data_IF_510507753103
#
_entry.id   IF_510507753103
#
_cell.length_a   1.000
_cell.length_b   1.000
_cell.length_c   1.000
_cell.angle_alpha   90.00
_cell.angle_beta   90.00
_cell.angle_gamma   90.00
#
_symmetry.space_group_name_H-M   'P 1'
#
loop_
_entity.id
_entity.type
_entity.pdbx_description
1 polymer ?
2 polymer ?
3 non-polymer ?
4 non-polymer ?
5 water ?
#
# COMPACT_ATOMS: atom_id res chain seq x y z
N UNK A 14 -15.47 48.94 -25.22
CA UNK A 14 -15.47 47.53 -25.58
C UNK A 14 -14.04 47.06 -25.90
N UNK A 15 -13.44 46.37 -24.95
CA UNK A 15 -12.08 45.86 -25.09
C UNK A 15 -12.16 44.44 -25.65
N UNK A 16 -11.65 44.19 -26.86
CA UNK A 16 -11.66 42.81 -27.37
C UNK A 16 -10.99 41.86 -26.40
N UNK A 17 -11.62 40.70 -26.20
CA UNK A 17 -11.08 39.70 -25.30
C UNK A 17 -9.78 39.15 -25.84
N UNK A 18 -8.87 38.81 -24.93
CA UNK A 18 -7.59 38.28 -25.33
C UNK A 18 -7.70 36.88 -25.87
N UNK A 19 -6.54 36.23 -25.96
CA UNK A 19 -6.49 34.84 -26.38
C UNK A 19 -7.07 33.95 -25.29
N UNK A 20 -7.66 32.85 -25.71
CA UNK A 20 -8.18 31.87 -24.75
C UNK A 20 -7.06 31.05 -24.13
N UNK A 21 -5.98 30.79 -24.88
CA UNK A 21 -4.83 30.08 -24.33
C UNK A 21 -4.01 30.97 -23.40
N UNK A 22 -4.13 32.29 -23.53
CA UNK A 22 -3.43 33.24 -22.67
C UNK A 22 -1.92 33.02 -22.69
N UNK A 23 -1.38 32.52 -23.81
CA UNK A 23 0.03 32.30 -23.95
C UNK A 23 0.52 30.94 -23.52
N UNK A 24 -0.31 30.15 -22.85
CA UNK A 24 0.08 28.81 -22.43
C UNK A 24 -0.09 27.82 -23.58
N UNK A 25 0.37 26.59 -23.35
CA UNK A 25 0.27 25.54 -24.34
C UNK A 25 -0.04 24.23 -23.63
N UNK A 26 -0.11 23.15 -24.42
CA UNK A 26 -0.45 21.84 -23.88
C UNK A 26 0.62 21.37 -22.89
N UNK A 27 0.17 20.82 -21.77
CA UNK A 27 1.08 20.26 -20.78
C UNK A 27 1.58 18.90 -21.24
N UNK A 28 2.89 18.68 -21.08
CA UNK A 28 3.47 17.39 -21.43
C UNK A 28 2.99 16.32 -20.46
N UNK A 29 2.64 15.16 -21.01
CA UNK A 29 2.08 14.06 -20.22
C UNK A 29 3.17 13.14 -19.70
N UNK A 30 3.01 12.72 -18.45
CA UNK A 30 3.86 11.72 -17.80
C UNK A 30 2.97 10.57 -17.36
N UNK A 31 3.17 9.40 -17.95
CA UNK A 31 2.41 8.21 -17.60
C UNK A 31 3.19 7.41 -16.57
N UNK A 32 2.62 7.27 -15.38
CA UNK A 32 3.20 6.52 -14.28
C UNK A 32 2.42 5.24 -14.06
N UNK A 33 3.13 4.15 -13.85
CA UNK A 33 2.53 2.85 -13.56
C UNK A 33 2.90 2.47 -12.13
N UNK A 34 1.91 2.41 -11.25
CA UNK A 34 2.09 2.01 -9.86
C UNK A 34 1.91 0.49 -9.75
N UNK A 35 2.98 -0.20 -9.35
CA UNK A 35 2.98 -1.64 -9.22
C UNK A 35 3.50 -2.04 -7.85
N UNK A 36 3.15 -3.24 -7.43
CA UNK A 36 3.58 -3.76 -6.15
C UNK A 36 2.55 -4.73 -5.58
N UNK A 37 3.03 -5.60 -4.70
CA UNK A 37 2.16 -6.56 -4.05
C UNK A 37 1.09 -5.86 -3.22
N UNK A 38 0.04 -6.60 -2.89
CA UNK A 38 -0.98 -6.09 -2.00
C UNK A 38 -0.38 -5.61 -0.69
N UNK A 39 -0.87 -4.49 -0.18
CA UNK A 39 -0.44 -3.90 1.09
C UNK A 39 0.94 -3.27 1.01
N UNK A 40 1.47 -3.04 -0.20
CA UNK A 40 2.80 -2.47 -0.33
C UNK A 40 2.80 -0.95 -0.25
N UNK A 41 1.67 -0.29 -0.48
CA UNK A 41 1.56 1.14 -0.30
C UNK A 41 1.05 1.91 -1.50
N UNK A 42 0.54 1.22 -2.52
CA UNK A 42 0.12 1.87 -3.75
C UNK A 42 -1.02 2.86 -3.51
N UNK A 43 -2.09 2.39 -2.87
CA UNK A 43 -3.24 3.26 -2.60
C UNK A 43 -2.81 4.49 -1.80
N UNK A 44 -1.90 4.30 -0.84
CA UNK A 44 -1.43 5.42 -0.03
C UNK A 44 -0.69 6.43 -0.89
N UNK A 45 0.10 5.96 -1.85
CA UNK A 45 0.80 6.88 -2.75
C UNK A 45 -0.20 7.65 -3.60
N UNK A 46 -1.25 6.98 -4.08
CA UNK A 46 -2.29 7.68 -4.84
C UNK A 46 -2.89 8.81 -3.99
N UNK A 47 -3.30 8.47 -2.76
CA UNK A 47 -3.92 9.48 -1.90
C UNK A 47 -2.94 10.61 -1.60
N UNK A 48 -1.65 10.29 -1.42
CA UNK A 48 -0.66 11.32 -1.15
C UNK A 48 -0.49 12.23 -2.34
N UNK A 49 -0.56 11.69 -3.56
CA UNK A 49 -0.50 12.54 -4.74
C UNK A 49 -1.68 13.51 -4.75
N UNK A 50 -2.87 13.02 -4.40
CA UNK A 50 -4.00 13.93 -4.31
C UNK A 50 -3.78 15.00 -3.24
N UNK A 51 -3.23 14.60 -2.10
CA UNK A 51 -3.06 15.54 -0.99
C UNK A 51 -2.00 16.60 -1.32
N UNK A 52 -0.94 16.20 -2.03
CA UNK A 52 0.20 17.06 -2.24
C UNK A 52 0.03 17.94 -3.47
N UNK A 53 -0.42 17.36 -4.58
CA UNK A 53 -0.48 18.06 -5.85
C UNK A 53 -1.90 18.41 -6.28
N UNK A 54 -2.92 18.01 -5.52
CA UNK A 54 -4.28 18.44 -5.78
C UNK A 54 -4.82 19.18 -4.57
N UNK A 55 -6.11 19.03 -4.27
CA UNK A 55 -6.78 19.80 -3.21
C UNK A 55 -6.99 18.99 -1.94
N UNK A 56 -6.37 17.83 -1.83
CA UNK A 56 -6.63 17.01 -0.65
C UNK A 56 -8.05 16.45 -0.69
N UNK A 57 -8.53 16.10 0.50
CA UNK A 57 -9.86 15.50 0.65
C UNK A 57 -10.76 16.48 1.39
N UNK A 58 -11.88 16.83 0.75
CA UNK A 58 -12.85 17.73 1.35
C UNK A 58 -13.52 17.07 2.54
N UNK A 59 -14.37 17.83 3.23
CA UNK A 59 -15.07 17.28 4.38
C UNK A 59 -16.07 16.20 3.97
N UNK A 60 -16.76 16.40 2.84
CA UNK A 60 -17.70 15.39 2.36
C UNK A 60 -16.96 14.12 1.95
N UNK A 61 -15.86 14.27 1.21
CA UNK A 61 -15.05 13.11 0.85
C UNK A 61 -14.59 12.37 2.10
N UNK A 62 -14.11 13.09 3.10
CA UNK A 62 -13.71 12.47 4.35
C UNK A 62 -14.88 11.72 4.97
N UNK A 63 -16.06 12.34 5.01
CA UNK A 63 -17.24 11.68 5.55
C UNK A 63 -17.48 10.35 4.85
N UNK A 64 -17.27 10.31 3.54
CA UNK A 64 -17.47 9.07 2.80
C UNK A 64 -16.57 7.93 3.29
N UNK A 65 -15.46 8.26 3.95
CA UNK A 65 -14.53 7.24 4.44
C UNK A 65 -14.81 6.80 5.86
N UNK A 66 -15.82 7.36 6.53
CA UNK A 66 -16.13 6.96 7.90
C UNK A 66 -16.52 5.50 7.98
N UNK A 67 -17.37 5.05 7.05
CA UNK A 67 -17.78 3.64 7.02
C UNK A 67 -16.57 2.75 6.79
N UNK A 68 -15.64 3.18 5.94
CA UNK A 68 -14.44 2.40 5.69
C UNK A 68 -13.59 2.32 6.94
N UNK A 69 -13.46 3.42 7.67
CA UNK A 69 -12.69 3.41 8.92
C UNK A 69 -13.29 2.41 9.90
N UNK A 70 -14.62 2.47 10.07
CA UNK A 70 -15.26 1.54 11.01
C UNK A 70 -15.09 0.09 10.56
N UNK A 71 -15.26 -0.18 9.26
CA UNK A 71 -15.11 -1.54 8.76
C UNK A 71 -13.68 -2.03 8.95
N UNK A 72 -12.69 -1.20 8.65
CA UNK A 72 -11.29 -1.59 8.86
C UNK A 72 -11.04 -1.91 10.33
N UNK A 73 -11.54 -1.08 11.24
CA UNK A 73 -11.32 -1.31 12.66
C UNK A 73 -11.93 -2.63 13.11
N UNK A 74 -13.19 -2.86 12.75
CA UNK A 74 -13.89 -4.08 13.13
C UNK A 74 -13.16 -5.29 12.56
N UNK A 75 -12.79 -5.24 11.28
CA UNK A 75 -12.12 -6.37 10.64
C UNK A 75 -10.78 -6.65 11.28
N UNK A 76 -10.04 -5.60 11.68
CA UNK A 76 -8.75 -5.80 12.32
C UNK A 76 -8.90 -6.51 13.65
N UNK A 77 -9.82 -6.03 14.50
CA UNK A 77 -9.97 -6.68 15.80
C UNK A 77 -10.48 -8.10 15.63
N UNK A 78 -11.32 -8.34 14.62
CA UNK A 78 -11.79 -9.71 14.38
C UNK A 78 -10.64 -10.60 13.97
N UNK A 79 -9.75 -10.09 13.11
CA UNK A 79 -8.57 -10.88 12.73
C UNK A 79 -7.76 -11.26 13.96
N UNK A 80 -7.58 -10.31 14.89
CA UNK A 80 -6.80 -10.61 16.08
C UNK A 80 -7.49 -11.70 16.91
N UNK A 81 -8.81 -11.61 17.06
CA UNK A 81 -9.52 -12.61 17.88
C UNK A 81 -9.42 -13.99 17.26
N UNK A 82 -9.65 -14.09 15.95
CA UNK A 82 -9.52 -15.38 15.27
C UNK A 82 -8.09 -15.93 15.40
N UNK A 83 -7.09 -15.04 15.32
CA UNK A 83 -5.72 -15.48 15.48
C UNK A 83 -5.48 -16.01 16.88
N UNK A 84 -6.09 -15.39 17.89
CA UNK A 84 -6.05 -15.97 19.24
C UNK A 84 -6.58 -17.39 19.21
N UNK A 85 -7.71 -17.59 18.53
CA UNK A 85 -8.26 -18.93 18.39
C UNK A 85 -7.24 -19.91 17.82
N UNK A 86 -6.58 -19.53 16.74
CA UNK A 86 -5.69 -20.46 16.05
C UNK A 86 -4.37 -20.68 16.78
N UNK A 87 -3.85 -19.66 17.45
CA UNK A 87 -2.58 -19.74 18.16
C UNK A 87 -2.73 -20.24 19.59
N UNK A 88 -3.95 -20.50 20.04
CA UNK A 88 -4.21 -20.97 21.39
C UNK A 88 -3.72 -19.96 22.43
N UNK A 89 -4.19 -18.72 22.27
CA UNK A 89 -3.91 -17.64 23.22
C UNK A 89 -5.21 -17.35 23.97
N UNK A 90 -5.17 -17.47 25.29
CA UNK A 90 -6.35 -17.22 26.11
C UNK A 90 -6.51 -15.74 26.37
N UNK A 91 -7.77 -15.33 26.57
CA UNK A 91 -8.04 -13.97 27.03
C UNK A 91 -7.40 -13.76 28.40
N UNK A 92 -7.00 -12.51 28.66
CA UNK A 92 -6.54 -12.15 29.99
C UNK A 92 -7.64 -12.29 31.03
N UNK A 93 -8.88 -12.06 30.63
CA UNK A 93 -10.03 -12.20 31.52
C UNK A 93 -11.13 -12.94 30.77
N UNK A 94 -11.68 -13.99 31.39
CA UNK A 94 -12.60 -14.87 30.70
C UNK A 94 -13.84 -14.13 30.22
N UNK A 95 -14.26 -13.09 30.95
CA UNK A 95 -15.44 -12.33 30.52
C UNK A 95 -15.29 -11.82 29.10
N UNK A 96 -14.05 -11.56 28.65
CA UNK A 96 -13.83 -11.08 27.29
C UNK A 96 -14.46 -12.01 26.26
N UNK A 97 -14.51 -13.31 26.56
CA UNK A 97 -15.16 -14.24 25.65
C UNK A 97 -16.53 -13.73 25.24
N UNK A 98 -17.34 -13.32 26.22
CA UNK A 98 -18.65 -12.77 25.91
C UNK A 98 -18.53 -11.61 24.93
N UNK A 99 -17.66 -10.65 25.24
CA UNK A 99 -17.44 -9.54 24.33
C UNK A 99 -17.13 -10.04 22.93
N UNK A 100 -16.25 -11.04 22.82
CA UNK A 100 -15.91 -11.58 21.51
C UNK A 100 -17.17 -11.99 20.76
N UNK A 101 -18.04 -12.77 21.43
CA UNK A 101 -19.29 -13.15 20.79
C UNK A 101 -20.04 -11.91 20.32
N UNK A 102 -20.20 -10.92 21.21
CA UNK A 102 -20.92 -9.72 20.83
C UNK A 102 -20.25 -9.04 19.62
N UNK A 103 -18.92 -9.07 19.57
CA UNK A 103 -18.24 -8.47 18.43
C UNK A 103 -18.78 -9.05 17.12
N UNK A 104 -18.96 -10.38 17.09
CA UNK A 104 -19.44 -11.00 15.86
C UNK A 104 -20.92 -10.71 15.62
N UNK A 105 -21.69 -10.52 16.70
CA UNK A 105 -23.10 -10.21 16.53
C UNK A 105 -23.27 -8.80 15.98
N UNK A 106 -22.47 -7.85 16.48
CA UNK A 106 -22.62 -6.44 16.13
C UNK A 106 -21.73 -6.02 14.97
N UNK A 107 -21.04 -6.95 14.32
CA UNK A 107 -20.02 -6.58 13.33
C UNK A 107 -20.61 -5.85 12.14
N UNK A 108 -21.88 -6.09 11.81
CA UNK A 108 -22.53 -5.42 10.71
C UNK A 108 -23.31 -4.19 11.08
N UNK A 109 -23.23 -3.76 12.34
CA UNK A 109 -24.04 -2.64 12.81
C UNK A 109 -23.46 -1.29 12.44
N UNK A 110 -22.20 -1.23 12.01
CA UNK A 110 -21.57 0.02 11.63
C UNK A 110 -21.57 0.26 10.13
N UNK A 111 -22.17 -0.65 9.34
CA UNK A 111 -22.23 -0.48 7.89
C UNK A 111 -22.95 0.78 7.47
N UNK A 112 -23.69 1.43 8.37
CA UNK A 112 -24.33 2.70 8.08
C UNK A 112 -23.53 3.89 8.64
N UNK A 113 -22.25 3.68 8.91
CA UNK A 113 -21.42 4.74 9.44
C UNK A 113 -21.69 5.13 10.87
N UNK A 114 -22.31 4.23 11.64
CA UNK A 114 -22.64 4.50 13.05
C UNK A 114 -22.07 3.38 13.90
N UNK A 115 -21.13 3.72 14.77
CA UNK A 115 -20.59 2.78 15.75
C UNK A 115 -21.29 3.02 17.08
N UNK A 116 -22.20 2.13 17.44
CA UNK A 116 -22.91 2.25 18.71
C UNK A 116 -21.91 2.26 19.86
N UNK A 117 -22.35 2.82 20.99
CA UNK A 117 -21.53 2.80 22.20
C UNK A 117 -21.29 1.37 22.66
N UNK A 118 -22.24 0.47 22.40
CA UNK A 118 -22.06 -0.94 22.79
C UNK A 118 -20.89 -1.57 22.04
N UNK A 119 -20.87 -1.43 20.71
CA UNK A 119 -19.77 -1.98 19.93
C UNK A 119 -18.44 -1.30 20.28
N UNK A 120 -18.47 0.01 20.48
CA UNK A 120 -17.26 0.72 20.89
C UNK A 120 -16.72 0.15 22.20
N UNK A 121 -17.60 -0.11 23.16
CA UNK A 121 -17.15 -0.67 24.42
C UNK A 121 -16.60 -2.07 24.28
N UNK A 122 -17.27 -2.90 23.47
CA UNK A 122 -16.77 -4.25 23.21
C UNK A 122 -15.35 -4.17 22.65
N UNK A 123 -15.15 -3.35 21.62
CA UNK A 123 -13.85 -3.26 20.97
C UNK A 123 -12.81 -2.72 21.93
N UNK A 124 -13.18 -1.72 22.73
CA UNK A 124 -12.25 -1.15 23.69
C UNK A 124 -11.80 -2.21 24.70
N UNK A 125 -12.75 -2.94 25.29
CA UNK A 125 -12.40 -3.93 26.29
C UNK A 125 -11.54 -5.04 25.68
N UNK A 126 -11.86 -5.47 24.47
CA UNK A 126 -11.04 -6.50 23.82
C UNK A 126 -9.63 -5.99 23.56
N UNK A 127 -9.52 -4.79 22.97
CA UNK A 127 -8.20 -4.24 22.64
C UNK A 127 -7.37 -4.00 23.89
N UNK A 128 -8.00 -3.75 25.03
CA UNK A 128 -7.27 -3.55 26.27
C UNK A 128 -6.85 -4.85 26.93
N UNK A 129 -7.45 -5.98 26.55
CA UNK A 129 -7.19 -7.24 27.22
C UNK A 129 -5.75 -7.71 27.01
N UNK A 130 -5.21 -8.39 28.02
CA UNK A 130 -3.83 -8.81 27.95
C UNK A 130 -3.58 -9.89 26.92
N UNK A 131 -4.50 -10.85 26.80
CA UNK A 131 -4.35 -11.88 25.79
C UNK A 131 -4.46 -11.33 24.38
N UNK A 132 -5.39 -10.41 24.16
CA UNK A 132 -5.52 -9.77 22.86
C UNK A 132 -4.23 -9.05 22.48
N UNK A 133 -3.61 -8.37 23.46
CA UNK A 133 -2.36 -7.68 23.17
C UNK A 133 -1.22 -8.66 22.94
N UNK A 134 -1.19 -9.77 23.69
CA UNK A 134 -0.19 -10.81 23.44
C UNK A 134 -0.32 -11.33 22.01
N UNK A 135 -1.55 -11.48 21.52
CA UNK A 135 -1.74 -11.93 20.15
C UNK A 135 -1.35 -10.84 19.15
N UNK A 136 -1.67 -9.59 19.46
CA UNK A 136 -1.29 -8.49 18.57
C UNK A 136 0.22 -8.44 18.38
N UNK A 137 0.97 -8.59 19.47
CA UNK A 137 2.43 -8.56 19.37
C UNK A 137 2.97 -9.67 18.48
N UNK A 138 2.17 -10.71 18.21
CA UNK A 138 2.54 -11.78 17.30
C UNK A 138 1.90 -11.62 15.92
N UNK A 139 1.62 -10.37 15.51
CA UNK A 139 0.89 -10.14 14.27
C UNK A 139 1.59 -10.75 13.06
N UNK A 140 2.92 -10.89 13.11
CA UNK A 140 3.64 -11.47 11.98
C UNK A 140 3.15 -12.87 11.63
N UNK A 141 2.51 -13.56 12.58
CA UNK A 141 2.11 -14.94 12.35
C UNK A 141 0.79 -15.07 11.60
N UNK A 142 0.01 -13.99 11.51
CA UNK A 142 -1.22 -14.01 10.72
C UNK A 142 -1.33 -12.79 9.80
N UNK A 143 -0.22 -12.08 9.58
CA UNK A 143 -0.14 -11.03 8.57
C UNK A 143 -1.23 -9.97 8.76
N UNK A 144 -1.39 -9.53 10.01
CA UNK A 144 -2.34 -8.47 10.32
C UNK A 144 -1.96 -7.20 9.57
N UNK A 145 -2.97 -6.52 9.01
CA UNK A 145 -2.72 -5.31 8.26
C UNK A 145 -2.09 -4.26 9.16
N UNK A 146 -1.33 -3.35 8.54
CA UNK A 146 -0.47 -2.44 9.28
C UNK A 146 -1.18 -1.19 9.78
N UNK A 147 -2.50 -1.07 9.59
CA UNK A 147 -3.26 0.07 10.11
C UNK A 147 -4.17 -0.31 11.27
N UNK A 148 -4.11 -1.56 11.74
CA UNK A 148 -5.01 -2.01 12.80
C UNK A 148 -4.82 -1.17 14.07
N UNK A 149 -3.58 -1.10 14.56
CA UNK A 149 -3.32 -0.37 15.80
C UNK A 149 -3.61 1.11 15.64
N UNK A 150 -3.41 1.67 14.44
CA UNK A 150 -3.67 3.09 14.23
C UNK A 150 -5.09 3.45 14.67
N UNK A 151 -6.08 2.68 14.23
CA UNK A 151 -7.47 2.96 14.58
C UNK A 151 -7.81 2.45 15.98
N UNK A 152 -7.29 1.27 16.35
CA UNK A 152 -7.70 0.70 17.63
C UNK A 152 -7.14 1.50 18.80
N UNK A 153 -6.05 2.24 18.62
CA UNK A 153 -5.50 3.08 19.67
C UNK A 153 -6.14 4.46 19.72
N UNK A 154 -6.96 4.82 18.72
CA UNK A 154 -7.71 6.09 18.72
C UNK A 154 -9.22 5.83 18.69
N UNK A 155 -9.62 4.60 19.03
CA UNK A 155 -11.04 4.26 19.16
C UNK A 155 -11.88 5.38 19.78
N UNK A 156 -11.45 5.92 20.92
CA UNK A 156 -12.24 6.96 21.58
C UNK A 156 -12.56 8.10 20.62
N UNK A 157 -11.54 8.58 19.90
CA UNK A 157 -11.76 9.66 18.94
C UNK A 157 -12.69 9.22 17.81
N UNK A 158 -12.40 8.06 17.19
CA UNK A 158 -13.16 7.69 16.01
C UNK A 158 -14.57 7.22 16.35
N UNK A 159 -14.84 6.87 17.61
CA UNK A 159 -16.15 6.34 17.99
C UNK A 159 -17.15 7.41 18.37
N UNK A 160 -16.76 8.69 18.34
CA UNK A 160 -17.70 9.75 18.67
C UNK A 160 -18.76 9.89 17.58
N UNK A 161 -19.98 10.23 17.99
CA UNK A 161 -21.09 10.37 17.06
C UNK A 161 -20.81 11.45 16.02
N UNK A 162 -19.95 12.42 16.34
CA UNK A 162 -19.64 13.53 15.47
C UNK A 162 -18.33 13.33 14.70
N UNK A 163 -17.76 12.13 14.75
CA UNK A 163 -16.45 11.89 14.16
C UNK A 163 -16.45 12.16 12.66
N UNK A 164 -15.46 12.92 12.20
CA UNK A 164 -15.18 13.13 10.79
C UNK A 164 -13.75 12.65 10.55
N UNK A 165 -13.52 11.67 9.67
CA UNK A 165 -12.14 11.24 9.42
C UNK A 165 -11.23 12.39 9.02
N UNK A 166 -10.05 12.44 9.65
CA UNK A 166 -9.03 13.39 9.27
C UNK A 166 -8.34 12.94 7.97
N UNK A 167 -7.48 13.82 7.45
CA UNK A 167 -6.71 13.45 6.26
C UNK A 167 -5.86 12.21 6.52
N UNK A 168 -5.20 12.17 7.68
CA UNK A 168 -4.40 10.99 8.02
C UNK A 168 -5.27 9.76 8.17
N UNK A 169 -6.46 9.91 8.74
CA UNK A 169 -7.41 8.80 8.82
C UNK A 169 -7.69 8.23 7.43
N UNK A 170 -8.00 9.10 6.48
CA UNK A 170 -8.28 8.66 5.12
C UNK A 170 -7.05 7.98 4.53
N UNK A 171 -5.85 8.49 4.85
CA UNK A 171 -4.64 7.89 4.33
C UNK A 171 -4.47 6.44 4.79
N UNK A 172 -4.94 6.13 6.00
CA UNK A 172 -4.73 4.80 6.56
C UNK A 172 -5.83 3.80 6.18
N UNK A 173 -6.89 4.24 5.50
CA UNK A 173 -7.97 3.33 5.16
C UNK A 173 -7.49 2.30 4.12
N UNK A 174 -8.24 1.21 4.03
CA UNK A 174 -7.95 0.11 3.11
C UNK A 174 -9.23 -0.22 2.34
N UNK A 175 -9.22 0.02 1.03
CA UNK A 175 -10.38 -0.24 0.18
C UNK A 175 -9.97 -1.23 -0.90
N UNK A 176 -10.97 -1.96 -1.41
CA UNK A 176 -10.73 -2.92 -2.48
C UNK A 176 -10.21 -2.20 -3.73
N UNK A 177 -9.11 -2.72 -4.28
CA UNK A 177 -8.54 -2.23 -5.54
C UNK A 177 -8.44 -3.43 -6.47
N UNK A 178 -9.52 -3.74 -7.17
CA UNK A 178 -9.63 -4.98 -7.92
C UNK A 178 -9.12 -4.89 -9.34
N UNK A 179 -9.01 -3.67 -9.89
CA UNK A 179 -8.60 -3.48 -11.27
C UNK A 179 -7.46 -2.48 -11.38
N UNK A 180 -7.47 -1.76 -12.49
CA UNK A 180 -6.47 -0.74 -12.79
C UNK A 180 -7.17 0.61 -12.72
N UNK A 181 -6.74 1.47 -11.80
CA UNK A 181 -7.43 2.73 -11.53
C UNK A 181 -6.55 3.89 -11.94
N UNK A 182 -7.14 4.86 -12.64
CA UNK A 182 -6.42 6.00 -13.20
C UNK A 182 -6.75 7.26 -12.41
N UNK A 183 -5.71 7.96 -11.97
CA UNK A 183 -5.85 9.26 -11.33
C UNK A 183 -4.95 10.26 -12.02
N UNK A 184 -5.26 11.55 -11.86
CA UNK A 184 -4.54 12.61 -12.53
C UNK A 184 -4.04 13.63 -11.52
N UNK A 185 -2.91 14.26 -11.84
CA UNK A 185 -2.50 15.47 -11.14
C UNK A 185 -1.51 16.23 -12.01
N UNK A 186 -1.05 17.38 -11.53
CA UNK A 186 -0.09 18.19 -12.25
C UNK A 186 1.00 18.65 -11.30
N UNK A 187 2.21 18.78 -11.84
CA UNK A 187 3.36 19.19 -11.03
C UNK A 187 4.49 19.61 -11.95
N UNK A 188 5.07 20.78 -11.67
CA UNK A 188 6.13 21.34 -12.50
C UNK A 188 5.71 21.37 -13.97
N UNK A 189 4.46 21.78 -14.20
CA UNK A 189 3.86 21.91 -15.52
C UNK A 189 3.75 20.57 -16.27
N UNK A 190 3.92 19.46 -15.57
CA UNK A 190 3.74 18.14 -16.17
C UNK A 190 2.38 17.59 -15.74
N UNK A 191 1.70 16.93 -16.68
CA UNK A 191 0.38 16.32 -16.48
C UNK A 191 0.59 14.84 -16.20
N UNK A 192 0.52 14.46 -14.93
CA UNK A 192 0.74 13.08 -14.51
C UNK A 192 -0.56 12.29 -14.60
N UNK A 193 -0.51 11.18 -15.33
CA UNK A 193 -1.56 10.17 -15.35
C UNK A 193 -1.01 8.93 -14.66
N UNK A 194 -1.52 8.64 -13.47
CA UNK A 194 -1.02 7.55 -12.63
C UNK A 194 -2.01 6.40 -12.65
N UNK A 195 -1.49 5.20 -12.95
CA UNK A 195 -2.31 4.00 -13.07
C UNK A 195 -1.90 3.02 -11.98
N UNK A 196 -2.74 2.90 -10.95
CA UNK A 196 -2.51 1.92 -9.89
C UNK A 196 -3.00 0.57 -10.38
N UNK A 197 -2.08 -0.40 -10.53
CA UNK A 197 -2.44 -1.77 -10.90
C UNK A 197 -2.68 -2.50 -9.59
N UNK A 198 -3.91 -2.44 -9.11
CA UNK A 198 -4.26 -3.03 -7.83
C UNK A 198 -4.61 -4.50 -7.92
N UNK A 199 -5.13 -4.93 -9.07
CA UNK A 199 -5.59 -6.28 -9.23
C UNK A 199 -4.63 -7.16 -10.02
N UNK A 200 -4.90 -8.46 -9.99
CA UNK A 200 -4.08 -9.45 -10.66
C UNK A 200 -4.59 -9.83 -12.04
N UNK A 201 -5.85 -9.52 -12.36
CA UNK A 201 -6.47 -9.90 -13.62
C UNK A 201 -7.16 -8.70 -14.25
N UNK A 202 -7.21 -8.71 -15.58
CA UNK A 202 -8.04 -7.80 -16.36
C UNK A 202 -7.93 -8.22 -17.82
N UNK A 203 -8.72 -7.56 -18.67
CA UNK A 203 -8.75 -7.91 -20.08
C UNK A 203 -7.41 -7.61 -20.75
N UNK A 204 -7.04 -8.47 -21.70
CA UNK A 204 -5.77 -8.32 -22.39
C UNK A 204 -5.64 -6.93 -23.02
N UNK A 205 -6.71 -6.44 -23.64
CA UNK A 205 -6.66 -5.12 -24.25
C UNK A 205 -6.44 -4.04 -23.21
N UNK A 206 -6.99 -4.22 -22.00
CA UNK A 206 -6.76 -3.24 -20.94
C UNK A 206 -5.31 -3.29 -20.47
N UNK A 207 -4.72 -4.49 -20.36
CA UNK A 207 -3.30 -4.59 -20.08
C UNK A 207 -2.49 -3.83 -21.12
N UNK A 208 -2.83 -4.01 -22.39
CA UNK A 208 -2.08 -3.36 -23.47
C UNK A 208 -2.21 -1.84 -23.35
N UNK A 209 -3.45 -1.36 -23.19
CA UNK A 209 -3.66 0.08 -23.08
C UNK A 209 -2.95 0.67 -21.86
N UNK A 210 -2.84 -0.11 -20.78
CA UNK A 210 -2.20 0.39 -19.57
C UNK A 210 -0.68 0.41 -19.69
N UNK A 211 -0.10 -0.61 -20.33
CA UNK A 211 1.35 -0.69 -20.45
C UNK A 211 1.90 0.13 -21.61
N UNK A 212 1.05 0.63 -22.50
CA UNK A 212 1.51 1.42 -23.62
C UNK A 212 2.00 2.79 -23.16
N UNK A 213 3.11 3.24 -23.74
CA UNK A 213 3.60 4.59 -23.54
C UNK A 213 3.84 4.97 -22.10
N UNK A 214 4.37 4.05 -21.30
CA UNK A 214 4.62 4.33 -19.89
C UNK A 214 5.90 5.14 -19.77
N UNK A 215 5.81 6.30 -19.11
CA UNK A 215 7.00 7.10 -18.87
C UNK A 215 7.83 6.53 -17.74
N UNK A 216 7.18 6.13 -16.63
CA UNK A 216 7.94 5.59 -15.51
C UNK A 216 7.09 4.62 -14.71
N UNK A 217 7.77 3.69 -14.05
CA UNK A 217 7.16 2.75 -13.13
C UNK A 217 7.59 3.13 -11.72
N UNK A 218 6.64 3.07 -10.79
CA UNK A 218 6.94 3.13 -9.36
C UNK A 218 6.53 1.79 -8.78
N UNK A 219 7.51 1.04 -8.26
CA UNK A 219 7.29 -0.28 -7.69
C UNK A 219 7.45 -0.19 -6.17
N UNK A 220 6.39 -0.49 -5.45
CA UNK A 220 6.36 -0.39 -3.99
C UNK A 220 6.66 -1.75 -3.37
N UNK A 221 7.49 -1.74 -2.32
CA UNK A 221 7.84 -2.93 -1.57
C UNK A 221 7.62 -2.65 -0.09
N UNK A 222 6.89 -3.51 0.60
CA UNK A 222 6.74 -3.40 2.04
C UNK A 222 7.95 -4.05 2.71
N UNK A 223 8.89 -3.23 3.16
CA UNK A 223 10.06 -3.75 3.86
C UNK A 223 9.65 -4.62 5.04
N UNK A 224 8.73 -4.10 5.87
CA UNK A 224 8.30 -4.79 7.07
C UNK A 224 7.63 -6.14 6.81
N UNK A 225 7.45 -6.52 5.54
CA UNK A 225 6.96 -7.86 5.23
C UNK A 225 8.03 -8.94 5.45
N UNK A 226 9.27 -8.56 5.75
CA UNK A 226 10.35 -9.55 5.73
C UNK A 226 10.12 -10.67 6.75
N UNK A 227 9.47 -10.38 7.88
CA UNK A 227 9.33 -11.37 8.94
C UNK A 227 7.94 -12.00 8.99
N UNK A 228 7.16 -11.88 7.92
CA UNK A 228 5.82 -12.48 7.91
C UNK A 228 5.91 -13.98 7.73
N UNK A 229 5.08 -14.70 8.49
CA UNK A 229 5.09 -16.16 8.43
C UNK A 229 4.45 -16.63 7.15
N UNK A 230 5.00 -17.71 6.58
CA UNK A 230 4.47 -18.25 5.33
C UNK A 230 3.11 -18.87 5.57
N UNK A 231 2.11 -18.42 4.80
CA UNK A 231 0.75 -18.92 4.93
C UNK A 231 0.51 -20.05 3.93
N UNK A 232 -0.58 -20.80 4.16
CA UNK A 232 -0.88 -21.96 3.35
C UNK A 232 -1.12 -21.61 1.88
N UNK A 233 -1.49 -20.37 1.60
CA UNK A 233 -1.75 -19.95 0.22
C UNK A 233 -0.50 -19.49 -0.50
N UNK A 234 0.68 -19.67 0.08
CA UNK A 234 1.93 -19.18 -0.49
C UNK A 234 2.83 -20.33 -0.91
N UNK A 235 3.68 -20.05 -1.89
CA UNK A 235 4.78 -20.93 -2.27
C UNK A 235 6.14 -20.40 -1.84
N UNK A 236 6.20 -19.13 -1.44
CA UNK A 236 7.41 -18.49 -0.95
C UNK A 236 6.96 -17.33 -0.07
N UNK A 237 7.90 -16.77 0.68
CA UNK A 237 7.49 -15.73 1.61
C UNK A 237 7.19 -14.43 0.85
N UNK A 238 6.57 -13.49 1.56
CA UNK A 238 6.03 -12.30 0.91
C UNK A 238 7.12 -11.51 0.19
N UNK A 239 8.26 -11.32 0.84
CA UNK A 239 9.33 -10.54 0.23
C UNK A 239 9.79 -11.16 -1.08
N UNK A 240 9.81 -12.50 -1.14
CA UNK A 240 10.25 -13.16 -2.37
C UNK A 240 9.17 -13.15 -3.44
N UNK A 241 7.89 -13.15 -3.06
CA UNK A 241 6.85 -12.89 -4.04
C UNK A 241 7.03 -11.51 -4.66
N UNK A 242 7.33 -10.50 -3.82
CA UNK A 242 7.58 -9.16 -4.33
C UNK A 242 8.79 -9.13 -5.25
N UNK A 243 9.87 -9.83 -4.85
CA UNK A 243 11.06 -9.89 -5.69
C UNK A 243 10.76 -10.53 -7.04
N UNK A 244 9.97 -11.61 -7.04
CA UNK A 244 9.60 -12.26 -8.29
C UNK A 244 8.80 -11.33 -9.19
N UNK A 245 7.85 -10.59 -8.61
CA UNK A 245 7.07 -9.64 -9.40
C UNK A 245 7.98 -8.55 -9.98
N UNK A 246 8.87 -8.00 -9.15
CA UNK A 246 9.79 -6.97 -9.62
C UNK A 246 10.68 -7.51 -10.73
N UNK A 247 11.11 -8.77 -10.62
CA UNK A 247 11.90 -9.39 -11.67
C UNK A 247 11.12 -9.45 -12.96
N UNK A 248 9.87 -9.93 -12.90
CA UNK A 248 9.07 -10.06 -14.13
C UNK A 248 8.77 -8.71 -14.75
N UNK A 249 8.68 -7.65 -13.95
CA UNK A 249 8.40 -6.33 -14.50
C UNK A 249 9.65 -5.71 -15.10
N UNK A 250 10.74 -5.67 -14.33
CA UNK A 250 11.93 -4.96 -14.74
C UNK A 250 12.53 -5.54 -16.02
N UNK A 251 12.31 -6.83 -16.28
CA UNK A 251 12.92 -7.52 -17.41
C UNK A 251 11.91 -7.91 -18.48
N UNK A 252 10.80 -7.19 -18.56
CA UNK A 252 9.80 -7.44 -19.59
C UNK A 252 10.07 -6.54 -20.80
N UNK A 253 9.69 -7.03 -21.98
CA UNK A 253 9.91 -6.27 -23.21
C UNK A 253 9.26 -4.89 -23.14
N UNK A 254 8.11 -4.78 -22.47
CA UNK A 254 7.41 -3.51 -22.41
C UNK A 254 8.27 -2.40 -21.83
N UNK A 255 9.19 -2.74 -20.92
CA UNK A 255 9.88 -1.75 -20.11
C UNK A 255 11.40 -1.82 -20.29
N UNK A 256 11.87 -2.23 -21.46
CA UNK A 256 13.31 -2.29 -21.72
C UNK A 256 13.96 -0.93 -21.51
N UNK A 257 13.25 0.17 -21.80
CA UNK A 257 13.80 1.50 -21.70
C UNK A 257 13.03 2.40 -20.73
N UNK A 258 12.20 1.82 -19.88
CA UNK A 258 11.39 2.60 -18.95
C UNK A 258 12.18 2.93 -17.69
N UNK A 259 11.94 4.13 -17.16
CA UNK A 259 12.53 4.52 -15.88
C UNK A 259 11.85 3.76 -14.75
N UNK A 260 12.62 2.97 -14.01
CA UNK A 260 12.11 2.13 -12.94
C UNK A 260 12.50 2.77 -11.62
N UNK A 261 11.51 3.13 -10.82
CA UNK A 261 11.71 3.69 -9.49
C UNK A 261 11.25 2.66 -8.46
N UNK A 262 12.03 2.51 -7.40
CA UNK A 262 11.77 1.51 -6.38
C UNK A 262 11.52 2.22 -5.05
N UNK A 263 10.29 2.13 -4.55
CA UNK A 263 9.94 2.65 -3.23
C UNK A 263 10.04 1.50 -2.24
N UNK A 264 11.14 1.47 -1.48
CA UNK A 264 11.26 0.56 -0.34
C UNK A 264 10.52 1.22 0.81
N UNK A 265 9.24 0.91 0.92
CA UNK A 265 8.27 1.60 1.75
C UNK A 265 8.16 0.93 3.12
N UNK A 266 7.39 1.56 4.01
CA UNK A 266 7.19 1.09 5.37
C UNK A 266 8.52 1.02 6.13
N UNK A 267 9.38 2.00 5.87
CA UNK A 267 10.68 2.05 6.52
C UNK A 267 10.56 2.29 8.02
N UNK A 268 9.48 2.93 8.46
CA UNK A 268 9.28 3.11 9.90
C UNK A 268 9.02 1.78 10.60
N UNK A 269 8.09 0.99 10.06
CA UNK A 269 7.82 -0.32 10.61
C UNK A 269 9.04 -1.22 10.53
N UNK A 270 9.80 -1.11 9.43
CA UNK A 270 11.03 -1.89 9.30
C UNK A 270 12.04 -1.49 10.37
N UNK A 271 12.19 -0.18 10.61
CA UNK A 271 13.11 0.29 11.63
C UNK A 271 12.74 -0.27 12.99
N UNK A 272 11.44 -0.35 13.29
CA UNK A 272 11.04 -0.90 14.59
C UNK A 272 11.20 -2.42 14.63
N UNK A 273 10.88 -3.11 13.53
CA UNK A 273 10.93 -4.56 13.52
C UNK A 273 12.36 -5.09 13.62
N UNK A 274 13.28 -4.47 12.89
CA UNK A 274 14.64 -5.03 12.79
C UNK A 274 15.30 -5.11 14.17
N UNK A 275 14.81 -4.36 15.15
CA UNK A 275 15.40 -4.40 16.49
C UNK A 275 15.24 -5.78 17.12
N UNK A 276 14.12 -6.47 16.84
CA UNK A 276 13.81 -7.71 17.53
C UNK A 276 13.53 -8.89 16.61
N UNK A 277 13.39 -8.68 15.30
CA UNK A 277 13.15 -9.77 14.36
C UNK A 277 14.31 -9.87 13.39
N UNK A 278 15.08 -10.97 13.38
CA UNK A 278 16.24 -11.04 12.49
C UNK A 278 15.84 -11.15 11.03
N UNK A 279 16.64 -10.50 10.17
CA UNK A 279 16.41 -10.56 8.74
C UNK A 279 16.54 -11.98 8.19
N UNK A 280 17.21 -12.88 8.93
CA UNK A 280 17.37 -14.25 8.45
C UNK A 280 16.04 -14.99 8.35
N UNK A 281 15.00 -14.50 9.03
CA UNK A 281 13.66 -15.07 8.84
C UNK A 281 13.29 -15.02 7.36
N UNK A 282 13.68 -13.94 6.69
CA UNK A 282 13.38 -13.74 5.28
C UNK A 282 14.47 -14.29 4.37
N UNK A 283 15.73 -13.99 4.67
CA UNK A 283 16.88 -14.42 3.89
C UNK A 283 17.76 -15.28 4.77
N UNK A 284 17.54 -16.59 4.79
CA UNK A 284 18.30 -17.44 5.73
C UNK A 284 19.81 -17.32 5.55
N UNK A 285 20.27 -16.96 4.35
CA UNK A 285 21.70 -16.87 4.08
C UNK A 285 22.33 -15.57 4.58
N UNK A 286 21.55 -14.68 5.17
CA UNK A 286 22.07 -13.36 5.55
C UNK A 286 22.98 -13.47 6.76
N UNK A 287 24.21 -12.99 6.63
CA UNK A 287 25.19 -13.02 7.71
C UNK A 287 25.47 -11.63 8.28
N UNK A 288 24.84 -10.58 7.75
CA UNK A 288 25.06 -9.24 8.24
C UNK A 288 24.39 -9.00 9.57
N UNK A 289 24.57 -7.78 10.07
CA UNK A 289 24.01 -7.40 11.37
C UNK A 289 22.53 -7.07 11.24
N UNK A 290 21.80 -7.28 12.33
CA UNK A 290 20.37 -7.00 12.37
C UNK A 290 20.15 -5.55 12.81
N UNK A 291 20.61 -4.64 11.95
CA UNK A 291 20.50 -3.21 12.18
C UNK A 291 19.89 -2.56 10.95
N UNK A 292 19.25 -1.42 11.16
CA UNK A 292 18.43 -0.79 10.13
C UNK A 292 19.20 -0.59 8.84
N UNK A 293 20.33 0.11 8.90
CA UNK A 293 21.00 0.54 7.68
C UNK A 293 21.53 -0.65 6.88
N UNK A 294 22.20 -1.60 7.54
CA UNK A 294 22.78 -2.72 6.81
C UNK A 294 21.70 -3.63 6.25
N UNK A 295 20.66 -3.94 7.03
CA UNK A 295 19.58 -4.80 6.54
C UNK A 295 18.83 -4.13 5.40
N UNK A 296 18.59 -2.83 5.51
CA UNK A 296 17.95 -2.09 4.42
C UNK A 296 18.80 -2.15 3.16
N UNK A 297 20.11 -1.95 3.30
CA UNK A 297 21.00 -2.06 2.14
C UNK A 297 20.92 -3.45 1.53
N UNK A 298 20.84 -4.48 2.37
CA UNK A 298 20.77 -5.85 1.86
C UNK A 298 19.51 -6.07 1.04
N UNK A 299 18.36 -5.61 1.55
CA UNK A 299 17.11 -5.76 0.79
C UNK A 299 17.18 -4.96 -0.50
N UNK A 300 17.72 -3.75 -0.43
CA UNK A 300 17.86 -2.92 -1.63
C UNK A 300 18.67 -3.65 -2.69
N UNK A 301 19.79 -4.25 -2.30
CA UNK A 301 20.61 -4.99 -3.25
C UNK A 301 19.88 -6.21 -3.78
N UNK A 302 19.15 -6.91 -2.91
CA UNK A 302 18.36 -8.06 -3.36
C UNK A 302 17.44 -7.67 -4.50
N UNK A 303 16.80 -6.50 -4.39
CA UNK A 303 15.89 -6.09 -5.46
C UNK A 303 16.65 -5.57 -6.67
N UNK A 304 17.66 -4.72 -6.47
CA UNK A 304 18.35 -4.10 -7.59
C UNK A 304 19.11 -5.12 -8.43
N UNK A 305 19.61 -6.20 -7.81
CA UNK A 305 20.31 -7.23 -8.56
C UNK A 305 19.41 -7.97 -9.54
N UNK A 306 18.09 -7.79 -9.44
CA UNK A 306 17.17 -8.44 -10.35
C UNK A 306 17.03 -7.71 -11.68
N UNK A 307 17.51 -6.47 -11.77
CA UNK A 307 17.49 -5.72 -13.02
C UNK A 307 18.62 -6.23 -13.91
N UNK A 308 18.27 -6.93 -14.98
CA UNK A 308 19.25 -7.46 -15.92
C UNK A 308 19.21 -6.73 -17.26
N UNK A 309 18.68 -5.52 -17.29
CA UNK A 309 18.73 -4.69 -18.48
C UNK A 309 20.12 -4.09 -18.66
N UNK A 310 20.33 -3.44 -19.81
CA UNK A 310 21.62 -2.82 -20.11
C UNK A 310 22.06 -1.90 -18.97
N UNK A 311 23.37 -1.67 -18.84
CA UNK A 311 23.88 -0.90 -17.71
C UNK A 311 23.30 0.49 -17.64
N UNK A 312 22.99 1.11 -18.79
CA UNK A 312 22.40 2.44 -18.78
C UNK A 312 21.05 2.44 -18.06
N UNK A 313 20.37 1.29 -18.03
CA UNK A 313 19.05 1.19 -17.42
C UNK A 313 19.22 0.76 -15.97
N UNK A 314 19.33 1.74 -15.08
CA UNK A 314 19.47 1.50 -13.66
C UNK A 314 18.14 1.72 -12.93
N UNK A 315 18.09 1.25 -11.69
CA UNK A 315 16.90 1.37 -10.86
C UNK A 315 17.12 2.49 -9.85
N UNK A 316 16.14 3.39 -9.77
CA UNK A 316 16.19 4.54 -8.87
C UNK A 316 15.46 4.17 -7.58
N UNK A 317 16.20 3.99 -6.50
CA UNK A 317 15.67 3.50 -5.25
C UNK A 317 15.53 4.62 -4.23
N UNK A 318 14.39 4.62 -3.54
CA UNK A 318 14.15 5.56 -2.45
C UNK A 318 13.51 4.81 -1.29
N UNK A 319 13.90 5.15 -0.07
CA UNK A 319 13.28 4.63 1.13
C UNK A 319 12.17 5.57 1.57
N UNK A 320 10.97 5.04 1.72
CA UNK A 320 9.79 5.86 1.90
C UNK A 320 8.97 5.40 3.10
N UNK A 321 8.23 6.35 3.66
CA UNK A 321 7.11 6.09 4.56
C UNK A 321 5.90 6.71 3.87
N UNK A 322 5.14 5.87 3.15
CA UNK A 322 4.09 6.38 2.28
C UNK A 322 3.03 7.16 3.04
N UNK A 323 2.84 6.87 4.33
CA UNK A 323 1.85 7.58 5.13
C UNK A 323 2.35 8.91 5.67
N UNK A 324 3.62 9.24 5.43
CA UNK A 324 4.21 10.51 5.88
C UNK A 324 4.22 11.48 4.70
N UNK A 325 3.34 12.48 4.74
CA UNK A 325 3.15 13.34 3.58
C UNK A 325 4.42 14.09 3.22
N UNK A 326 5.17 14.57 4.22
CA UNK A 326 6.38 15.33 3.93
C UNK A 326 7.42 14.46 3.22
N UNK A 327 7.60 13.22 3.68
CA UNK A 327 8.57 12.33 3.06
C UNK A 327 8.17 12.00 1.63
N UNK A 328 6.88 11.74 1.40
CA UNK A 328 6.43 11.44 0.05
C UNK A 328 6.61 12.65 -0.85
N UNK A 329 6.35 13.85 -0.32
CA UNK A 329 6.56 15.06 -1.11
C UNK A 329 8.02 15.19 -1.52
N UNK A 330 8.94 14.98 -0.56
CA UNK A 330 10.36 15.06 -0.88
C UNK A 330 10.76 14.03 -1.93
N UNK A 331 10.36 12.77 -1.72
CA UNK A 331 10.76 11.69 -2.62
C UNK A 331 10.20 11.91 -4.01
N UNK A 332 8.94 12.36 -4.10
CA UNK A 332 8.35 12.59 -5.40
C UNK A 332 8.97 13.81 -6.07
N UNK A 333 9.36 14.82 -5.29
CA UNK A 333 10.12 15.92 -5.86
C UNK A 333 11.37 15.41 -6.55
N UNK A 334 12.07 14.45 -5.93
CA UNK A 334 13.27 13.90 -6.55
C UNK A 334 12.94 13.03 -7.75
N UNK A 335 11.87 12.23 -7.68
CA UNK A 335 11.52 11.36 -8.80
C UNK A 335 11.13 12.18 -10.01
N UNK A 336 10.47 13.31 -9.79
CA UNK A 336 10.11 14.18 -10.92
C UNK A 336 11.35 14.72 -11.60
N UNK A 337 12.36 15.11 -10.82
CA UNK A 337 13.62 15.54 -11.42
C UNK A 337 14.26 14.44 -12.23
N UNK A 338 14.25 13.21 -11.70
CA UNK A 338 14.79 12.08 -12.47
C UNK A 338 14.05 11.94 -13.79
N UNK A 339 12.72 12.02 -13.75
CA UNK A 339 11.93 11.83 -14.98
C UNK A 339 12.22 12.94 -15.97
N UNK A 340 12.38 14.17 -15.49
CA UNK A 340 12.71 15.28 -16.39
C UNK A 340 14.08 15.05 -17.03
N UNK A 341 15.06 14.59 -16.22
CA UNK A 341 16.39 14.31 -16.74
C UNK A 341 16.33 13.27 -17.87
N UNK A 342 15.69 12.13 -17.61
CA UNK A 342 15.57 11.07 -18.60
C UNK A 342 14.61 11.42 -19.73
N UNK A 343 13.96 12.58 -19.67
CA UNK A 343 13.04 13.00 -20.74
C UNK A 343 13.82 13.59 -21.90
N UNK B 3 -1.71 -14.60 -27.26
CA UNK B 3 -2.23 -13.50 -28.06
C UNK B 3 -3.64 -13.76 -28.56
N UNK B 4 -4.48 -14.31 -27.69
CA UNK B 4 -5.88 -14.61 -27.99
C UNK B 4 -6.63 -13.29 -28.10
N UNK B 5 -7.95 -13.23 -27.95
CA UNK B 5 -8.63 -11.95 -28.18
C UNK B 5 -8.36 -10.95 -27.06
N UNK B 6 -8.59 -9.68 -27.38
CA UNK B 6 -8.35 -8.62 -26.42
C UNK B 6 -9.30 -8.62 -25.25
N UNK B 7 -10.43 -9.34 -25.36
CA UNK B 7 -11.44 -9.35 -24.31
C UNK B 7 -11.26 -10.48 -23.31
N UNK B 8 -10.33 -11.39 -23.55
CA UNK B 8 -10.10 -12.49 -22.61
C UNK B 8 -9.47 -11.95 -21.33
N UNK B 9 -10.12 -12.18 -20.20
CA UNK B 9 -9.57 -11.77 -18.91
C UNK B 9 -8.37 -12.65 -18.61
N UNK B 10 -7.25 -12.02 -18.25
CA UNK B 10 -5.97 -12.69 -18.10
C UNK B 10 -5.22 -12.09 -16.92
N UNK B 11 -4.31 -12.89 -16.35
CA UNK B 11 -3.51 -12.43 -15.22
C UNK B 11 -2.36 -11.55 -15.71
N UNK B 12 -1.86 -10.72 -14.79
CA UNK B 12 -0.66 -9.94 -15.08
C UNK B 12 0.50 -10.84 -15.49
N UNK B 13 0.63 -11.99 -14.83
CA UNK B 13 1.74 -12.89 -15.13
C UNK B 13 1.61 -13.47 -16.53
N UNK B 14 0.40 -13.93 -16.90
CA UNK B 14 0.15 -14.42 -18.24
C UNK B 14 0.46 -13.35 -19.30
N UNK B 15 0.05 -12.11 -19.03
CA UNK B 15 0.27 -11.04 -20.00
C UNK B 15 1.76 -10.76 -20.15
N UNK B 16 2.48 -10.65 -19.04
CA UNK B 16 3.93 -10.47 -19.11
C UNK B 16 4.58 -11.60 -19.88
N UNK B 17 4.11 -12.83 -19.68
CA UNK B 17 4.69 -13.97 -20.37
C UNK B 17 4.48 -13.87 -21.87
N UNK B 18 3.24 -13.71 -22.31
CA UNK B 18 2.97 -13.65 -23.74
C UNK B 18 3.62 -12.42 -24.37
N UNK B 19 3.83 -11.35 -23.60
CA UNK B 19 4.51 -10.18 -24.13
C UNK B 19 5.96 -10.47 -24.46
N UNK B 20 6.61 -11.33 -23.69
CA UNK B 20 8.00 -11.69 -23.94
C UNK B 20 8.10 -12.72 -25.07
X LIG C 1 -1.82 -1.44 -1.59
X LIG C 1 -0.63 -1.72 -2.51
X LIG C 1 -2.70 -0.38 -2.22
X LIG C 1 -2.64 -2.72 -1.38
X LIG C 1 -1.24 -0.91 -0.16
X LIG C 1 -1.90 0.28 0.76
X LIG C 1 -1.56 1.64 0.18
X LIG C 1 -3.39 0.09 0.84
X LIG C 1 -1.24 0.12 2.27
X LIG C 1 -1.76 -0.92 3.08
X LIG C 1 -1.93 -0.42 4.48
X LIG C 1 -0.46 -0.04 5.05
X LIG C 1 -2.65 0.66 4.52
X LIG C 1 -3.46 0.67 5.75
X LIG C 1 -1.62 1.85 4.57
X LIG C 1 -2.15 2.90 5.24
X LIG C 1 -0.49 1.24 5.37
X LIG C 1 0.87 1.81 5.12
X LIG C 1 1.17 1.91 3.81
X LIG C 1 2.41 2.43 3.75
X LIG C 1 2.87 2.61 4.99
X LIG C 1 4.19 3.16 5.55
X LIG C 1 5.05 3.49 4.83
X LIG C 1 4.39 3.23 6.97
X LIG C 1 3.35 2.81 7.86
X LIG C 1 3.50 2.88 9.32
X LIG C 1 2.10 2.31 7.32
X LIG C 1 1.91 2.22 5.85
X LIG C 1 -2.63 -1.21 2.73
X LIG C 1 -1.15 -1.68 3.08
X LIG C 1 -2.37 -1.07 5.05
X LIG C 1 -3.19 0.72 3.72
X LIG C 1 -4.24 0.96 5.57
X LIG C 1 -1.35 2.14 3.68
X LIG C 1 -2.19 3.58 4.74
X LIG C 1 -0.71 1.41 6.29
X LIG C 1 0.63 1.68 3.10
X LIG C 1 5.13 3.54 7.29
X LIG C 1 2.85 2.63 9.82
X LIG C 1 4.23 3.19 9.67
X LIG D 1 0.31 -5.55 -9.61
X LIG D 1 0.78 -4.41 -8.95
X LIG D 1 0.20 -6.68 -8.54
X LIG D 1 0.10 -6.18 -7.25
X LIG D 1 -1.06 -7.49 -8.94
X LIG D 1 -0.73 -8.19 -10.10
X LIG D 1 0.90 -5.85 -10.32
X LIG D 1 -0.56 -5.42 -10.01
X LIG D 1 0.13 -3.86 -8.92
X LIG D 1 1.00 -7.23 -8.56
X LIG D 1 -1.80 -6.87 -9.06
X LIG D 1 -1.31 -8.06 -8.20
X LIG D 1 -0.77 -9.02 -9.91
#
# INVERSE_FOLDING_TARGET
MGSSHHHHHHSSGLVPRGSHMDGEKAAKEVKLLLLGAGESGKSTIVKQMKIIHEDGYSEDECKQYKVVVYSNTIQSIIAIIRAMGRLKIDFGEAARADDARQLFVLAGSAEEGVMTSELAGVIKRLWRDGGVQACFSRSREYQLNDSASYYLNDLDRISQTNYIPTQQDVLRTRVKTTGIVETHFTFKELYFKMFDVGGQRSERKKWIHCFEGVTAIIFCVALSDYDLVLAEDEEMNRMHESMKLFDSICNNKWFTDTSIILFLNKKDLFEEKIKRSPLTICYPEYTGSNTYEEAAAYIQCQFEDLNRRKDTKEVYTHFTCATDTKNVQFVFDAVTDVIIKNNLKECGLY
KTGSPGSEVVTLQQFLEESNKLTSVQIKSSS
GDP PB O1B O2B O3B O3A PA O1A O2A O5' C5' C4' O4' C3' O3' C2' O2' C1' N9 C8 N7 C5 C6 O6 N1 C2 N2 N3 C4 H5' H5'' H4' H3' HO3' H2' HO2' H1' H8 HN1 HN21 HN22
GOL C1 O1 C2 O2 C3 O3 H11 H12 HO1 H2 H31 H32 HO3
#
